data_IF_171618384813
#
_entry.id   IF_171618384813
#
_cell.length_a   1.000
_cell.length_b   1.000
_cell.length_c   1.000
_cell.angle_alpha   90.00
_cell.angle_beta   90.00
_cell.angle_gamma   90.00
#
_symmetry.space_group_name_H-M   'P 1'
#
loop_
_entity.id
_entity.type
_entity.pdbx_description
1 polymer ?
#
# COMPACT_ATOMS: atom_id res chain seq x y z
N UNK A 1 34.44 45.36 37.73
CA UNK A 1 34.17 45.24 38.58
C UNK A 1 32.88 44.85 39.00
N UNK A 2 31.71 43.92 38.78
CA UNK A 2 30.25 43.81 39.21
C UNK A 2 29.30 45.11 38.52
N UNK A 3 27.88 45.23 38.59
CA UNK A 3 26.96 43.89 37.92
C UNK A 3 25.65 44.86 37.24
N UNK A 4 24.96 44.06 36.80
CA UNK A 4 24.08 44.28 36.05
C UNK A 4 22.78 45.35 36.68
N UNK A 5 21.50 45.56 36.51
CA UNK A 5 20.26 44.88 34.74
C UNK A 5 19.65 46.43 34.53
N UNK A 6 19.25 45.89 33.33
CA UNK A 6 18.20 46.75 32.97
C UNK A 6 17.89 46.33 31.54
N UNK A 7 16.78 44.45 31.43
CA UNK A 7 15.89 44.60 30.17
C UNK A 7 15.22 45.31 29.21
N UNK A 8 15.19 44.75 28.22
CA UNK A 8 14.01 44.17 27.16
C UNK A 8 14.15 44.41 25.89
N UNK A 9 13.30 43.21 25.52
CA UNK A 9 13.02 43.20 24.00
C UNK A 9 13.29 43.04 22.40
N UNK A 10 14.01 42.17 21.92
CA UNK A 10 13.37 41.62 21.15
C UNK A 10 14.08 40.41 20.15
N UNK A 11 13.15 38.99 20.14
CA UNK A 11 13.69 38.15 19.69
C UNK A 11 14.69 37.84 18.71
N UNK A 12 15.21 36.70 19.32
CA UNK A 12 14.83 35.30 19.01
C UNK A 12 15.50 34.87 17.30
N UNK A 13 16.33 34.38 17.15
CA UNK A 13 16.99 33.04 16.03
C UNK A 13 16.98 33.92 14.47
N UNK A 14 18.08 33.88 14.18
CA UNK A 14 18.65 34.07 12.62
C UNK A 14 19.33 31.95 12.72
N UNK A 15 17.81 31.94 12.10
CA UNK A 15 17.56 30.08 11.77
C UNK A 15 18.89 29.94 11.10
N UNK A 16 19.37 28.90 11.59
CA UNK A 16 20.18 27.91 11.20
C UNK A 16 19.54 27.81 9.30
N UNK A 17 20.72 27.42 8.44
CA UNK A 17 20.21 27.16 6.84
C UNK A 17 19.25 25.54 6.99
N UNK A 18 18.45 26.04 6.06
CA UNK A 18 17.59 25.31 5.60
C UNK A 18 18.27 24.15 4.98
N UNK A 19 18.52 22.87 5.84
CA UNK A 19 18.58 21.92 4.78
C UNK A 19 17.97 20.50 5.75
N UNK A 20 16.88 21.05 5.90
CA UNK A 20 15.53 19.91 6.53
C UNK A 20 14.80 19.36 5.63
N UNK A 21 15.52 18.56 4.90
CA UNK A 21 15.09 17.56 4.10
C UNK A 21 13.54 16.98 4.48
N UNK A 22 12.63 17.28 3.44
CA UNK A 22 10.98 17.39 3.97
C UNK A 22 10.57 16.45 5.41
N UNK A 23 9.10 16.38 5.93
CA UNK A 23 8.52 15.64 6.44
C UNK A 23 7.61 14.49 5.38
N UNK A 24 8.90 13.60 4.75
CA UNK A 24 8.12 12.46 4.20
C UNK A 24 8.44 11.19 4.86
N UNK A 25 7.31 11.77 6.10
CA UNK A 25 6.73 9.99 7.17
C UNK A 25 6.45 9.14 6.72
N UNK A 26 6.96 7.83 6.33
CA UNK A 26 6.39 6.75 6.28
C UNK A 26 6.91 5.78 5.23
N UNK A 27 7.95 4.60 5.17
CA UNK A 27 7.57 3.57 6.11
C UNK A 27 8.80 2.75 6.34
N UNK A 28 8.60 2.71 7.82
CA UNK A 28 9.47 1.66 8.46
C UNK A 28 8.40 0.15 7.81
N UNK A 29 8.88 -0.32 6.90
CA UNK A 29 8.01 -1.48 6.28
C UNK A 29 8.82 -2.64 5.44
N UNK A 30 9.81 -3.47 6.41
CA UNK A 30 10.34 -4.79 5.97
C UNK A 30 9.99 -5.37 7.55
N UNK A 31 8.84 -5.59 8.15
CA UNK A 31 8.66 -6.61 9.28
C UNK A 31 8.79 -8.00 7.99
N UNK A 32 9.38 -8.56 8.41
CA UNK A 32 10.14 -9.69 7.36
C UNK A 32 8.35 -10.69 7.33
N UNK A 33 8.22 -10.01 6.13
CA UNK A 33 6.99 -11.02 5.21
C UNK A 33 7.48 -12.22 4.99
N UNK A 34 6.73 -13.35 4.84
CA UNK A 34 7.30 -14.27 3.83
C UNK A 34 7.61 -13.76 2.30
N UNK A 35 9.08 -14.27 2.25
CA UNK A 35 9.78 -13.88 1.01
C UNK A 35 9.04 -14.57 0.03
N UNK A 36 7.81 -14.32 -0.80
CA UNK A 36 7.35 -14.83 -2.03
C UNK A 36 7.67 -13.78 -3.14
N UNK A 37 8.66 -14.56 -3.43
CA UNK A 37 9.49 -14.02 -4.89
C UNK A 37 8.60 -13.72 -6.05
N UNK A 38 8.97 -12.68 -6.57
CA UNK A 38 7.50 -11.62 -7.42
C UNK A 38 7.73 -13.33 -8.31
N UNK A 39 8.24 -13.79 -8.97
CA UNK A 39 7.91 -15.51 -10.03
C UNK A 39 7.12 -15.77 -9.59
N UNK A 40 7.23 -16.66 -7.89
CA UNK A 40 5.50 -17.50 -7.30
C UNK A 40 4.63 -16.23 -7.46
N UNK A 41 4.45 -15.20 -6.65
CA UNK A 41 3.62 -14.30 -7.02
C UNK A 41 2.90 -14.37 -8.49
N UNK A 42 3.91 -14.05 -9.50
CA UNK A 42 3.72 -14.10 -10.96
C UNK A 42 2.58 -15.29 -11.19
N UNK A 43 3.25 -16.33 -10.75
CA UNK A 43 2.36 -17.99 -11.41
C UNK A 43 0.97 -17.85 -10.58
N UNK A 44 0.74 -17.12 -8.87
CA UNK A 44 -0.17 -17.54 -8.79
C UNK A 44 -1.41 -16.40 -9.36
N UNK A 45 -0.82 -15.36 -9.42
CA UNK A 45 -1.45 -14.26 -9.96
C UNK A 45 -2.32 -14.66 -11.79
N UNK A 46 -1.39 -15.23 -12.43
CA UNK A 46 -1.76 -16.07 -13.23
C UNK A 46 -2.75 -17.20 -13.33
N UNK A 47 -2.61 -17.83 -12.44
CA UNK A 47 -3.82 -18.72 -11.83
C UNK A 47 -4.87 -18.53 -11.06
N UNK A 48 -4.75 -17.20 -10.46
CA UNK A 48 -5.95 -16.56 -9.96
C UNK A 48 -7.23 -15.96 -11.24
N UNK A 49 -6.18 -15.16 -11.99
CA UNK A 49 -6.98 -14.96 -13.52
C UNK A 49 -7.59 -15.58 -14.15
N UNK A 50 -6.71 -17.02 -14.32
CA UNK A 50 -7.77 -17.96 -14.89
C UNK A 50 -8.49 -18.76 -14.68
N UNK A 51 -8.63 -18.63 -13.17
CA UNK A 51 -9.67 -19.72 -12.31
C UNK A 51 -10.79 -18.47 -11.74
N UNK A 52 -10.32 -17.26 -12.31
CA UNK A 52 -11.18 -16.25 -11.77
C UNK A 52 -12.78 -16.27 -11.72
N UNK A 53 -12.64 -16.99 -13.21
CA UNK A 53 -14.31 -16.85 -13.52
C UNK A 53 -15.14 -17.92 -13.30
N UNK A 54 -14.09 -18.86 -13.00
CA UNK A 54 -14.87 -20.35 -12.50
C UNK A 54 -15.27 -20.18 -11.08
N UNK A 55 -14.14 -19.72 -10.30
CA UNK A 55 -14.30 -19.33 -8.36
C UNK A 55 -14.84 -17.89 -8.28
N UNK A 56 -15.74 -17.59 -8.88
CA UNK A 56 -16.16 -15.91 -9.18
C UNK A 56 -17.47 -16.12 -7.97
N UNK A 57 -18.24 -17.35 -7.53
CA UNK A 57 -18.87 -17.78 -6.89
C UNK A 57 -18.16 -17.86 -5.14
N UNK A 58 -17.13 -18.53 -5.66
CA UNK A 58 -16.38 -19.53 -4.28
C UNK A 58 -16.27 -18.52 -3.49
N UNK A 59 -16.22 -18.29 -2.25
CA UNK A 59 -15.90 -17.28 -0.70
C UNK A 59 -14.45 -17.45 -0.43
N UNK A 60 -13.76 -18.70 -0.78
CA UNK A 60 -12.56 -18.54 -0.26
C UNK A 60 -11.73 -18.28 -1.30
N UNK A 61 -12.19 -18.66 -2.33
CA UNK A 61 -11.10 -17.47 -3.67
C UNK A 61 -11.38 -15.98 -3.50
N UNK A 62 -12.32 -16.04 -3.21
CA UNK A 62 -12.53 -13.94 -2.70
C UNK A 62 -11.78 -13.36 -1.69
N UNK A 63 -11.73 -14.43 -0.41
CA UNK A 63 -11.19 -14.03 0.49
C UNK A 63 -9.25 -14.50 0.27
N UNK A 64 -8.91 -15.31 -0.55
CA UNK A 64 -7.93 -14.78 -0.93
C UNK A 64 -7.47 -14.14 -1.57
N UNK A 65 -7.76 -13.62 -2.84
CA UNK A 65 -7.88 -12.59 -3.82
C UNK A 65 -7.33 -10.78 -2.69
N UNK A 66 -8.55 -11.17 -1.52
CA UNK A 66 -8.65 -9.69 -0.97
C UNK A 66 -7.44 -10.01 -0.26
N UNK A 67 -6.48 -10.91 0.46
CA UNK A 67 -5.46 -10.82 0.98
C UNK A 67 -4.16 -10.54 0.32
N UNK A 68 -4.29 -11.35 -1.31
CA UNK A 68 -3.54 -10.66 -1.87
C UNK A 68 -3.12 -9.30 -2.26
N UNK A 69 -4.32 -9.37 -2.54
CA UNK A 69 -4.32 -7.64 -2.94
C UNK A 69 -4.33 -6.53 -1.84
N UNK A 70 -3.87 -6.91 -0.62
CA UNK A 70 -4.08 -6.05 0.35
C UNK A 70 -2.31 -6.41 1.42
N UNK A 71 -2.31 -7.73 1.30
CA UNK A 71 -0.94 -8.12 1.74
C UNK A 71 0.33 -7.57 0.57
N UNK A 72 0.15 -8.12 -0.45
CA UNK A 72 0.84 -8.30 -1.83
C UNK A 72 0.60 -6.95 -2.63
N UNK A 73 0.28 -6.00 -2.23
CA UNK A 73 0.12 -4.50 -2.63
C UNK A 73 1.65 -4.05 -3.13
N UNK A 74 2.13 -3.58 -3.02
CA UNK A 74 3.81 -3.47 -3.34
C UNK A 74 4.53 -3.97 -4.54
N UNK A 75 3.70 -5.37 -4.49
CA UNK A 75 4.29 -6.29 -5.75
C UNK A 75 3.31 -6.57 -6.69
N UNK A 76 2.53 -5.94 -6.62
CA UNK A 76 1.42 -5.98 -7.76
C UNK A 76 1.48 -4.87 -8.32
N UNK A 77 1.97 -5.79 -9.71
CA UNK A 77 1.90 -4.66 -11.18
C UNK A 77 0.60 -3.77 -11.80
N UNK A 78 0.73 -2.94 -12.17
CA UNK A 78 -0.38 -2.31 -13.09
C UNK A 78 -1.28 -3.46 -14.19
N UNK A 79 -0.39 -4.26 -15.08
CA UNK A 79 -0.93 -5.51 -15.60
C UNK A 79 -1.41 -6.46 -15.02
N UNK A 80 -1.07 -6.99 -13.84
CA UNK A 80 -1.81 -8.47 -12.66
C UNK A 80 -2.99 -7.47 -12.36
N UNK A 81 -2.87 -6.10 -12.05
CA UNK A 81 -3.94 -5.36 -11.38
C UNK A 81 -5.12 -5.40 -12.76
N UNK A 82 -5.28 -5.42 -13.90
CA UNK A 82 -6.11 -5.09 -14.82
C UNK A 82 -6.52 -6.80 -15.13
N UNK A 83 -5.60 -7.38 -15.34
CA UNK A 83 -5.51 -8.60 -15.42
C UNK A 83 -6.77 -9.37 -14.35
N UNK A 84 -6.73 -8.81 -12.75
CA UNK A 84 -7.84 -9.08 -12.00
C UNK A 84 -8.82 -8.47 -11.77
N UNK A 85 -8.87 -7.32 -12.18
CA UNK A 85 -9.92 -6.43 -12.72
C UNK A 85 -10.77 -7.33 -13.44
N UNK A 86 -10.74 -8.14 -14.62
CA UNK A 86 -11.64 -8.91 -15.04
C UNK A 86 -12.73 -9.93 -14.46
N UNK A 87 -11.93 -10.56 -13.54
CA UNK A 87 -12.41 -11.81 -12.81
C UNK A 87 -13.13 -11.11 -11.62
N UNK A 88 -12.52 -10.47 -11.07
CA UNK A 88 -13.19 -9.57 -9.61
C UNK A 88 -14.34 -8.40 -10.23
N UNK A 89 -14.72 -8.23 -11.43
CA UNK A 89 -15.74 -7.69 -11.79
C UNK A 89 -16.55 -8.80 -12.05
N UNK A 90 -16.27 -9.46 -12.84
CA UNK A 90 -17.22 -11.08 -13.39
C UNK A 90 -17.65 -11.77 -11.55
N UNK A 91 -17.17 -11.46 -10.59
CA UNK A 91 -17.18 -12.05 -8.96
C UNK A 91 -18.77 -11.77 -8.66
N UNK A 92 -19.16 -12.16 -8.08
CA UNK A 92 -20.77 -12.31 -7.48
C UNK A 92 -20.90 -12.40 -6.01
N UNK A 93 -19.93 -12.98 -5.74
CA UNK A 93 -19.88 -12.77 -3.73
C UNK A 93 -19.99 -11.43 -3.11
N UNK A 94 -20.12 -11.73 -2.35
CA UNK A 94 -20.49 -10.17 -1.14
C UNK A 94 -19.48 -9.48 -1.22
N UNK A 95 -17.82 -10.09 -0.85
CA UNK A 95 -17.19 -9.46 -1.40
C UNK A 95 -16.36 -8.44 -1.90
N UNK A 96 -17.56 -8.52 -3.42
CA UNK A 96 -16.79 -7.90 -5.00
C UNK A 96 -16.96 -6.37 -4.43
N UNK A 97 -17.62 -5.78 -3.54
CA UNK A 97 -17.26 -4.24 -2.91
C UNK A 97 -16.16 -4.70 -2.24
N UNK A 98 -15.55 -5.18 -1.79
CA UNK A 98 -14.32 -5.17 -0.99
C UNK A 98 -13.49 -5.13 -1.94
N UNK A 99 -13.25 -6.40 -2.72
CA UNK A 99 -12.84 -6.48 -3.84
C UNK A 99 -12.18 -5.01 -5.05
N UNK A 100 -13.32 -4.36 -5.02
CA UNK A 100 -13.01 -2.94 -6.01
C UNK A 100 -12.79 -2.13 -4.79
N UNK A 101 -13.00 -1.83 -3.92
CA UNK A 101 -11.59 -1.12 -2.98
C UNK A 101 -11.03 -1.36 -2.73
N UNK A 102 -10.10 -2.64 -2.78
CA UNK A 102 -8.82 -2.77 -2.77
C UNK A 102 -8.27 -2.69 -3.91
N UNK A 103 -8.99 -2.52 -5.29
CA UNK A 103 -8.43 -2.43 -6.35
C UNK A 103 -8.29 -1.41 -6.65
N UNK A 104 -9.16 -0.38 -5.96
CA UNK A 104 -8.92 0.96 -6.03
C UNK A 104 -7.45 2.04 -5.04
N UNK A 105 -7.39 1.05 -4.02
CA UNK A 105 -6.02 1.23 -3.75
C UNK A 105 -5.02 0.53 -3.90
N UNK A 106 -5.11 -0.33 -5.06
CA UNK A 106 -3.72 -0.74 -5.90
C UNK A 106 -3.42 0.72 -6.81
N UNK A 107 -4.47 1.52 -7.17
CA UNK A 107 -3.89 3.02 -7.71
C UNK A 107 -3.17 4.04 -7.07
N UNK A 108 -2.53 4.75 -7.45
CA UNK A 108 -1.81 5.76 -7.06
C UNK A 108 -2.79 6.84 -6.65
#
# INVERSE_FOLDING_TARGET
MNAAPARSSSNRITVLPYEGQGPGARQAGSTAGVEMTPEKFNVLMERLCKEGPAAATSMAYAKLMLTVMTKYQANITETQRLGLATPLSLNTTFLRKSLQAALRHLAP
#
